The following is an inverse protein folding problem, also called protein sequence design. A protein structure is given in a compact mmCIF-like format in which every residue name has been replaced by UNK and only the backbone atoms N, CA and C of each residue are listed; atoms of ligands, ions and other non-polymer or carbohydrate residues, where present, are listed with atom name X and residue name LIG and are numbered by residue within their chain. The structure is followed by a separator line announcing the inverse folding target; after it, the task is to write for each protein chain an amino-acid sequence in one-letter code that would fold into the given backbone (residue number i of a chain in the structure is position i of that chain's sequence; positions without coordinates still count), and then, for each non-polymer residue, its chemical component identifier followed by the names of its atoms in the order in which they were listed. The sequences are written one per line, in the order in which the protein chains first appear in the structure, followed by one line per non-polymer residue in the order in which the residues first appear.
data_IF_231126363455
#
_entry.id   IF_231126363455
#
_cell.length_a   1.000
_cell.length_b   1.000
_cell.length_c   1.000
_cell.angle_alpha   90.00
_cell.angle_beta   90.00
_cell.angle_gamma   90.00
#
_symmetry.space_group_name_H-M   'P 1'
#
loop_
_entity.id
_entity.type
_entity.pdbx_description
1 polymer ?
#
# COMPACT_ATOMS: atom_id res chain seq x y z
N UNK A 1 -5.28 -1.80 -2.29
CA UNK A 1 -5.17 -0.20 -1.87
C UNK A 1 -5.29 0.76 -3.02
N UNK A 2 -5.90 1.58 -2.87
CA UNK A 2 -5.99 2.94 -3.77
C UNK A 2 -5.30 4.23 -3.78
N UNK A 3 -4.58 4.52 -4.71
CA UNK A 3 -3.86 5.96 -4.06
C UNK A 3 -4.39 6.94 -5.31
N UNK A 4 -5.06 8.14 -4.93
CA UNK A 4 -5.48 9.29 -5.46
C UNK A 4 -4.13 10.37 -4.93
N UNK A 5 -3.59 10.69 -6.05
CA UNK A 5 -2.38 11.52 -6.16
C UNK A 5 -2.92 13.07 -6.70
N UNK A 6 -2.54 14.19 -6.25
CA UNK A 6 -2.18 15.48 -6.88
C UNK A 6 -0.87 15.68 -7.59
N UNK A 7 -0.20 15.34 -8.34
CA UNK A 7 1.14 16.23 -8.80
C UNK A 7 1.40 16.78 -8.50
N UNK A 8 2.79 17.70 -8.66
CA UNK A 8 3.30 19.08 -9.14
C UNK A 8 4.84 19.06 -10.11
N UNK A 9 4.83 17.22 -9.92
CA UNK A 9 6.00 17.14 -10.75
C UNK A 9 5.63 15.71 -11.48
N UNK A 10 6.82 15.08 -12.69
CA UNK A 10 6.95 13.60 -12.97
C UNK A 10 7.03 12.45 -11.96
N UNK A 11 6.21 11.68 -11.72
CA UNK A 11 5.56 10.37 -10.43
C UNK A 11 5.17 9.30 -11.21
N UNK A 12 6.27 8.77 -11.94
CA UNK A 12 5.66 7.41 -13.17
C UNK A 12 4.91 6.74 -12.03
N UNK A 13 3.83 5.98 -12.96
CA UNK A 13 3.06 4.76 -12.17
C UNK A 13 3.79 3.52 -11.48
N UNK A 14 4.98 3.26 -11.96
CA UNK A 14 5.60 2.33 -11.50
C UNK A 14 6.51 2.75 -10.35
N UNK A 15 6.48 4.29 -9.73
CA UNK A 15 6.81 4.55 -8.61
C UNK A 15 6.11 4.59 -7.87
N UNK A 16 4.56 4.95 -8.26
CA UNK A 16 3.58 5.05 -7.29
C UNK A 16 3.01 3.57 -6.68
N UNK A 17 3.19 2.46 -7.87
CA UNK A 17 3.07 0.99 -7.53
C UNK A 17 3.92 0.29 -6.33
N UNK A 18 5.22 0.66 -6.64
CA UNK A 18 6.16 0.28 -5.63
C UNK A 18 6.10 1.06 -4.38
N UNK A 19 5.29 2.54 -4.26
CA UNK A 19 5.16 2.88 -3.20
C UNK A 19 3.51 2.09 -2.21
N UNK A 20 2.87 1.71 -3.15
CA UNK A 20 2.12 0.77 -2.34
C UNK A 20 2.57 -0.83 -1.72
N UNK A 21 2.99 -1.11 -3.01
CA UNK A 21 3.90 -2.72 -2.88
C UNK A 21 4.68 -2.72 -1.65
N UNK A 22 5.67 -1.67 -1.45
CA UNK A 22 6.61 -1.71 -0.38
C UNK A 22 5.79 -2.04 1.12
N UNK A 23 5.18 -1.14 1.28
CA UNK A 23 4.18 -0.67 2.31
C UNK A 23 3.42 -2.57 2.88
N UNK A 24 2.80 -2.73 1.53
CA UNK A 24 2.52 -4.55 1.90
C UNK A 24 2.72 -5.03 2.67
N UNK A 25 2.30 -6.39 3.74
CA UNK A 25 2.53 -7.77 4.13
C UNK A 25 3.33 -8.09 2.97
N UNK A 26 2.99 -8.79 2.18
CA UNK A 26 3.56 -8.92 0.64
C UNK A 26 3.45 -8.47 -0.05
N UNK A 27 3.83 -8.33 -1.49
CA UNK A 27 3.30 -7.84 -2.82
C UNK A 27 2.50 -9.03 -3.60
N UNK A 28 2.14 -8.95 -4.64
CA UNK A 28 1.36 -9.83 -5.52
C UNK A 28 2.35 -10.68 -6.44
N UNK A 29 2.25 -11.55 -6.52
CA UNK A 29 2.89 -12.30 -7.81
C UNK A 29 2.03 -13.31 -8.72
N UNK A 30 1.73 -13.04 -9.91
CA UNK A 30 0.55 -13.89 -11.00
C UNK A 30 1.14 -15.53 -11.00
N UNK A 31 2.61 -15.73 -10.76
CA UNK A 31 2.76 -17.45 -10.92
C UNK A 31 3.78 -17.30 -9.89
N UNK A 32 3.73 -18.41 -8.62
CA UNK A 32 4.78 -18.62 -7.82
C UNK A 32 5.55 -20.20 -7.98
N UNK A 33 6.59 -20.47 -7.86
CA UNK A 33 7.49 -22.18 -7.41
C UNK A 33 7.39 -22.18 -6.06
N UNK A 34 7.30 -23.11 -5.70
CA UNK A 34 7.82 -24.15 -4.70
C UNK A 34 8.38 -22.88 -3.66
N UNK A 35 9.22 -22.61 -4.06
CA UNK A 35 10.02 -21.74 -3.17
C UNK A 35 9.58 -20.44 -2.65
N UNK A 36 9.23 -19.64 -3.93
CA UNK A 36 8.78 -18.33 -3.83
C UNK A 36 7.13 -18.72 -2.79
N UNK A 37 6.17 -19.42 -2.88
CA UNK A 37 5.39 -20.09 -2.17
C UNK A 37 5.56 -19.93 -0.69
N UNK A 38 6.65 -20.53 0.02
CA UNK A 38 7.75 -20.46 0.94
C UNK A 38 7.77 -18.93 1.63
N UNK A 39 8.79 -18.65 0.33
CA UNK A 39 9.37 -16.96 0.85
C UNK A 39 7.79 -16.23 1.45
N UNK A 40 6.92 -15.49 -0.05
CA UNK A 40 5.69 -14.61 0.35
C UNK A 40 4.76 -15.21 1.40
N UNK A 41 4.79 -16.34 2.07
CA UNK A 41 4.14 -16.69 3.28
C UNK A 41 5.06 -16.58 4.39
N UNK A 42 6.25 -16.57 4.44
CA UNK A 42 6.99 -16.36 5.61
C UNK A 42 7.04 -14.48 5.37
N UNK A 43 7.14 -13.87 4.45
CA UNK A 43 7.55 -12.61 4.28
C UNK A 43 5.96 -11.85 4.79
N UNK A 44 4.62 -12.40 4.69
CA UNK A 44 3.84 -11.83 5.12
C UNK A 44 3.37 -12.35 6.76
N UNK A 45 3.99 -13.55 6.70
CA UNK A 45 3.69 -13.80 8.46
C UNK A 45 4.53 -12.72 9.37
N UNK A 46 5.56 -12.36 9.13
CA UNK A 46 7.06 -11.58 10.18
C UNK A 46 6.64 -10.16 9.55
N UNK A 47 5.95 -9.66 8.37
CA UNK A 47 5.73 -8.56 8.40
C UNK A 47 3.95 -7.98 8.55
N UNK A 48 3.36 -8.51 9.24
CA UNK A 48 1.78 -8.09 9.19
C UNK A 48 1.26 -6.54 9.44
N UNK A 49 0.45 -6.23 8.90
CA UNK A 49 -0.17 -4.91 8.57
C UNK A 49 -1.17 -4.65 9.10
N UNK A 50 -2.00 -3.65 9.33
CA UNK A 50 -3.64 -3.71 9.78
C UNK A 50 -3.39 -2.69 8.49
N UNK A 51 -5.14 -2.63 8.12
CA UNK A 51 -5.82 -1.88 7.17
C UNK A 51 -5.43 -0.40 7.70
N UNK A 52 -5.02 0.23 8.64
CA UNK A 52 -4.60 1.67 8.91
C UNK A 52 -2.90 1.90 9.05
N UNK A 53 -2.36 0.64 9.24
CA UNK A 53 -0.66 0.75 9.35
C UNK A 53 -0.29 0.64 7.78
N UNK A 54 -0.81 0.13 6.68
CA UNK A 54 -0.71 0.21 5.36
C UNK A 54 -1.20 1.32 4.47
N UNK A 55 -2.25 2.19 5.28
CA UNK A 55 -2.31 3.51 5.06
C UNK A 55 -1.49 4.22 5.34
N UNK A 56 -1.02 4.57 6.60
CA UNK A 56 0.08 5.39 7.59
C UNK A 56 1.36 5.07 6.35
N UNK A 57 1.52 3.80 6.73
CA UNK A 57 3.10 3.87 5.72
C UNK A 57 3.07 4.23 3.98
N UNK A 58 2.15 4.33 3.26
CA UNK A 58 1.96 4.90 2.05
C UNK A 58 1.41 6.49 1.91
N UNK A 59 0.57 6.59 2.94
CA UNK A 59 0.70 8.45 3.22
C UNK A 59 2.23 9.10 3.57
N UNK A 60 2.91 8.33 4.35
CA UNK A 60 4.15 9.07 4.78
C UNK A 60 5.07 9.03 3.73
N UNK A 61 4.87 7.64 3.00
CA UNK A 61 5.95 7.98 2.23
C UNK A 61 5.52 8.81 0.54
N UNK A 62 4.22 9.39 0.51
CA UNK A 62 3.79 10.39 -0.40
C UNK A 62 3.89 11.72 0.18
N UNK A 63 3.60 11.92 1.37
CA UNK A 63 3.95 13.18 2.67
C UNK A 63 5.36 13.40 1.84
N UNK A 64 6.41 12.32 2.15
CA UNK A 64 8.06 12.55 1.66
C UNK A 64 8.28 12.91 0.41
N UNK A 65 7.55 12.67 -0.77
CA UNK A 65 7.65 13.17 -1.98
C UNK A 65 7.44 14.45 -2.45
N UNK A 66 8.36 15.75 -2.48
CA UNK A 66 7.91 17.20 -3.16
C UNK A 66 7.26 16.77 -4.13
N UNK A 67 7.20 16.32 -5.06
CA UNK A 67 6.34 15.87 -6.28
C UNK A 67 5.08 15.92 -6.17
N UNK A 68 4.25 15.41 -4.87
CA UNK A 68 3.28 15.27 -4.49
C UNK A 68 2.46 16.08 -3.24
N UNK A 69 1.45 16.94 -4.08
CA UNK A 69 1.03 17.95 -3.22
C UNK A 69 -0.22 17.79 -2.11
N UNK A 70 -1.27 16.59 -2.92
CA UNK A 70 -2.24 16.52 -2.16
C UNK A 70 -2.53 15.25 -2.05
N UNK A 71 -3.00 14.24 -1.11
CA UNK A 71 -2.94 12.96 -1.38
C UNK A 71 -4.26 12.21 -0.85
N UNK A 72 -5.04 10.93 -1.23
CA UNK A 72 -5.90 9.81 -0.72
C UNK A 72 -5.21 8.80 -0.90
N UNK A 73 -5.45 8.17 0.26
CA UNK A 73 -5.21 6.62 0.56
C UNK A 73 -5.96 5.90 1.14
N UNK A 74 -6.48 4.93 0.46
CA UNK A 74 -7.31 4.10 0.44
C UNK A 74 -6.99 2.54 1.01
N UNK A 75 -7.69 1.60 1.95
CA UNK A 75 -7.59 -0.06 1.81
C UNK A 75 -8.28 -0.29 2.43
N UNK A 76 -9.04 -1.72 1.62
CA UNK A 76 -9.94 -2.06 2.03
C UNK A 76 -9.33 -3.47 1.97
N UNK A 77 -9.52 -4.02 3.43
CA UNK A 77 -9.45 -5.30 3.26
C UNK A 77 -10.49 -6.36 3.55
N UNK A 78 -10.63 -7.69 2.62
CA UNK A 78 -11.66 -8.46 2.52
C UNK A 78 -11.12 -9.41 3.97
N UNK A 79 -11.84 -9.33 4.78
CA UNK A 79 -11.96 -10.23 6.11
C UNK A 79 -11.86 -11.75 5.92
N UNK A 80 -10.78 -12.53 6.22
CA UNK A 80 -11.14 -13.98 5.48
C UNK A 80 -11.93 -14.88 6.87
N UNK A 81 -12.20 -13.82 7.84
CA UNK A 81 -13.04 -14.38 9.08
C UNK A 81 -14.46 -13.44 9.46
N UNK A 82 -14.74 -12.74 8.63
CA UNK A 82 -16.18 -11.63 8.50
C UNK A 82 -16.15 -11.42 7.34
N UNK A 83 -17.72 -11.14 7.48
CA UNK A 83 -18.54 -11.59 5.68
C UNK A 83 -18.61 -9.38 5.54
N UNK A 84 -17.59 -9.03 6.22
CA UNK A 84 -17.63 -7.49 5.84
C UNK A 84 -15.97 -6.92 5.73
N UNK A 85 -15.82 -5.63 5.01
CA UNK A 85 -14.74 -5.15 4.66
C UNK A 85 -14.01 -4.41 6.07
N UNK A 86 -12.69 -4.72 6.43
CA UNK A 86 -12.42 -3.55 7.14
C UNK A 86 -11.54 -2.44 6.44
N UNK A 87 -11.78 -1.38 6.48
CA UNK A 87 -11.50 -0.09 5.83
C UNK A 87 -10.70 0.73 6.59
N UNK A 88 -9.63 1.48 5.58
CA UNK A 88 -9.14 2.83 6.35
C UNK A 88 -8.91 3.71 5.10
N UNK A 89 -8.99 5.17 5.67
CA UNK A 89 -8.60 6.12 4.82
C UNK A 89 -7.59 7.25 5.20
N UNK A 90 -6.75 7.66 4.59
CA UNK A 90 -5.98 8.80 5.13
C UNK A 90 -5.69 10.28 3.77
N UNK A 91 -6.11 11.04 4.30
CA UNK A 91 -5.90 12.77 3.29
C UNK A 91 -4.73 13.65 3.80
N UNK A 92 -4.01 14.14 3.04
CA UNK A 92 -2.86 14.99 2.86
C UNK A 92 -2.92 15.82 2.46
N UNK A 93 -2.68 17.22 2.42
CA UNK A 93 -2.63 18.36 1.31
C UNK A 93 -1.15 19.31 1.91
N UNK A 94 -0.33 19.22 0.93
CA UNK A 94 0.96 20.15 1.12
C UNK A 94 0.55 21.20 0.73
N UNK A 95 0.75 22.22 1.63
CA UNK A 95 0.81 23.67 1.61
C UNK A 95 1.81 24.73 0.63
#
# INVERSE_FOLDING_TARGET
VTIGATLRGDLGLDEQIRIAETAASCELWGLLKRPDEKYVTERAYDHPKFVEDLVRDVAVALERDDRVSAYTVESENFESIHNHSAYALVQGRKT
#
